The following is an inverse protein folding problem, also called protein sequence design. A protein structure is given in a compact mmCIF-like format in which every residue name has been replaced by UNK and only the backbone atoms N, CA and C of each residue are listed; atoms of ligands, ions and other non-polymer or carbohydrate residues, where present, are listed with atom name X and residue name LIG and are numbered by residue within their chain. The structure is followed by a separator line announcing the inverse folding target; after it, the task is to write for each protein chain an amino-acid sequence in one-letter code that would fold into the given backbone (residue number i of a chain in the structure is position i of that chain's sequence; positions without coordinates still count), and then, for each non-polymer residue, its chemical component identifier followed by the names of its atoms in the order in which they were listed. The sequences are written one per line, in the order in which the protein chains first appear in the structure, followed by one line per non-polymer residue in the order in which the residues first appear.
data_IF_745318628723
#
_entry.id   IF_745318628723
#
_cell.length_a   1.000
_cell.length_b   1.000
_cell.length_c   1.000
_cell.angle_alpha   90.00
_cell.angle_beta   90.00
_cell.angle_gamma   90.00
#
_symmetry.space_group_name_H-M   'P 1'
#
loop_
_entity.id
_entity.type
_entity.pdbx_description
1 polymer ?
#
# COMPACT_ATOMS: atom_id res chain seq x y z
N UNK A 1 -25.07 5.56 -3.64
CA UNK A 1 -24.23 6.06 -2.64
C UNK A 1 -24.32 5.43 -1.49
N UNK A 2 -22.93 5.29 -0.65
CA UNK A 2 -23.24 4.74 0.51
C UNK A 2 -23.28 5.31 1.16
N UNK A 3 -23.82 5.24 2.39
CA UNK A 3 -23.95 6.31 3.93
C UNK A 3 -23.17 6.92 4.16
N UNK A 4 -21.56 6.17 4.12
CA UNK A 4 -20.18 7.17 4.31
C UNK A 4 -19.67 8.33 3.09
N UNK A 5 -20.66 7.49 2.07
CA UNK A 5 -20.37 9.04 1.09
C UNK A 5 -21.26 9.74 1.39
N UNK A 6 -22.36 9.65 1.72
CA UNK A 6 -23.22 10.50 1.97
C UNK A 6 -22.86 11.89 2.83
N UNK A 7 -22.64 11.28 3.67
CA UNK A 7 -21.90 12.02 5.20
C UNK A 7 -20.93 12.99 4.62
N UNK A 8 -20.07 12.53 3.80
CA UNK A 8 -18.59 13.08 3.13
C UNK A 8 -19.22 14.42 2.26
N UNK A 9 -20.18 13.68 1.62
CA UNK A 9 -20.92 14.72 0.21
C UNK A 9 -21.50 15.89 0.86
N UNK A 10 -22.45 15.61 2.12
CA UNK A 10 -22.91 16.87 3.09
C UNK A 10 -22.33 17.38 3.55
N UNK A 11 -20.90 17.16 4.70
CA UNK A 11 -19.97 17.63 5.40
C UNK A 11 -19.34 18.99 4.47
N UNK A 12 -18.76 17.81 3.07
CA UNK A 12 -17.82 18.87 2.75
C UNK A 12 -17.90 18.99 0.99
N UNK A 13 -18.69 18.52 0.26
CA UNK A 13 -19.48 18.63 -0.84
C UNK A 13 -18.71 17.67 -2.15
N UNK A 14 -18.47 17.03 -1.17
CA UNK A 14 -17.22 15.63 -2.57
C UNK A 14 -16.91 14.38 -1.50
N UNK A 15 -17.25 13.39 -2.13
CA UNK A 15 -16.51 12.20 -1.87
C UNK A 15 -14.90 12.02 -1.61
N UNK A 16 -14.21 12.17 -2.62
CA UNK A 16 -13.04 11.88 -2.69
C UNK A 16 -12.61 12.96 -3.83
N UNK A 17 -11.20 13.03 -4.05
CA UNK A 17 -10.46 13.73 -4.89
C UNK A 17 -9.48 13.97 -4.62
N UNK A 18 -8.14 14.22 -5.65
CA UNK A 18 -7.40 14.59 -5.35
C UNK A 18 -6.48 15.89 -4.49
N UNK A 19 -5.39 15.82 -4.00
CA UNK A 19 -4.86 17.29 -2.94
C UNK A 19 -4.83 18.44 -4.22
N UNK A 20 -5.36 19.75 -3.59
CA UNK A 20 -5.08 20.59 -4.35
C UNK A 20 -3.79 20.96 -3.94
N UNK A 21 -2.62 20.64 -3.39
CA UNK A 21 -1.21 20.93 -3.12
C UNK A 21 -0.70 19.84 -3.33
N UNK A 22 -1.03 18.85 -4.03
CA UNK A 22 -0.75 17.72 -4.19
C UNK A 22 0.37 16.28 -3.53
N UNK A 23 0.12 17.15 -2.43
CA UNK A 23 1.50 16.28 -1.07
C UNK A 23 -0.04 15.18 -0.79
N UNK A 24 0.98 14.31 0.00
CA UNK A 24 -0.25 12.74 -0.07
C UNK A 24 0.99 12.26 1.08
N UNK A 25 0.59 11.80 2.44
CA UNK A 25 1.03 10.24 2.67
C UNK A 25 0.78 9.19 2.30
N UNK A 26 2.23 8.32 1.52
CA UNK A 26 1.60 6.55 1.08
C UNK A 26 1.98 5.18 1.80
N UNK A 27 1.27 4.88 2.22
CA UNK A 27 1.55 3.52 3.10
C UNK A 27 2.29 2.65 2.01
N UNK A 28 3.56 2.41 3.00
CA UNK A 28 4.30 1.76 1.59
C UNK A 28 4.84 0.68 1.95
N UNK A 29 4.74 -0.55 1.91
CA UNK A 29 5.58 -2.11 2.00
C UNK A 29 7.12 -2.37 1.74
N UNK A 30 7.40 -1.84 0.18
CA UNK A 30 8.21 -2.30 -0.68
C UNK A 30 7.19 -3.19 -1.73
N UNK A 31 6.21 -4.06 -1.32
CA UNK A 31 5.13 -4.88 -2.16
C UNK A 31 5.24 -4.35 -3.67
N UNK A 32 4.93 -4.94 -4.89
CA UNK A 32 4.33 -4.78 -6.08
C UNK A 32 3.67 -3.71 -5.94
N UNK A 33 1.99 -3.74 -4.98
CA UNK A 33 1.48 -2.72 -5.41
C UNK A 33 1.30 -1.32 -4.87
N UNK A 34 2.09 -1.54 -3.77
CA UNK A 34 2.33 -0.27 -3.20
C UNK A 34 3.64 0.58 -3.87
N UNK A 35 4.98 0.16 -4.30
CA UNK A 35 5.63 0.62 -5.45
C UNK A 35 4.99 0.66 -7.07
N UNK A 36 4.02 0.10 -7.18
CA UNK A 36 3.55 0.70 -8.78
C UNK A 36 2.51 1.61 -8.71
N UNK A 37 1.76 1.87 -7.40
CA UNK A 37 0.60 2.76 -7.32
C UNK A 37 1.95 4.49 -7.20
N UNK A 38 2.83 3.95 -6.18
CA UNK A 38 3.58 5.30 -5.49
C UNK A 38 4.76 5.80 -6.61
N UNK A 39 4.75 5.03 -7.82
CA UNK A 39 5.37 5.53 -8.97
C UNK A 39 4.37 6.12 -10.33
N UNK A 40 3.03 5.24 -10.27
CA UNK A 40 2.32 5.80 -11.09
C UNK A 40 1.52 7.61 -10.55
N UNK A 41 1.54 7.55 -9.49
CA UNK A 41 1.13 8.64 -8.39
C UNK A 41 1.99 9.82 -8.65
N UNK A 42 3.59 9.23 -8.99
CA UNK A 42 4.35 10.23 -8.89
C UNK A 42 4.36 11.00 -10.53
N UNK A 43 4.27 9.81 -11.54
CA UNK A 43 4.29 9.91 -13.13
C UNK A 43 3.28 10.92 -13.55
N UNK A 44 1.87 10.27 -13.27
CA UNK A 44 0.80 10.52 -13.43
C UNK A 44 0.21 11.88 -13.51
N UNK A 45 0.26 11.77 -12.20
CA UNK A 45 -0.72 12.53 -10.86
C UNK A 45 0.36 13.66 -10.69
N UNK A 46 1.21 13.75 -10.59
CA UNK A 46 2.42 15.10 -10.50
C UNK A 46 2.42 15.55 -8.78
N UNK A 47 2.17 13.94 -8.12
CA UNK A 47 2.17 14.47 -6.73
C UNK A 47 3.48 13.79 -5.91
N UNK A 48 3.73 14.61 -4.39
CA UNK A 48 4.44 14.80 -3.61
C UNK A 48 4.20 13.36 -2.50
N UNK A 49 5.41 12.73 -2.33
CA UNK A 49 5.04 11.35 -1.90
C UNK A 49 5.94 11.80 -0.66
N UNK A 50 5.05 11.48 0.89
CA UNK A 50 5.65 11.14 2.30
C UNK A 50 5.49 9.64 2.44
N UNK A 51 6.45 9.06 2.47
CA UNK A 51 5.90 7.25 2.24
C UNK A 51 5.91 7.25 4.03
N UNK A 52 5.38 6.35 4.48
CA UNK A 52 4.78 6.09 5.52
C UNK A 52 5.43 3.90 5.94
N UNK A 53 6.52 3.62 6.34
CA UNK A 53 6.84 2.71 6.16
C UNK A 53 6.74 1.51 7.96
N UNK A 54 5.94 0.75 7.94
CA UNK A 54 5.48 0.19 9.19
C UNK A 54 5.54 -1.31 9.48
N UNK A 55 6.49 -1.63 10.37
CA UNK A 55 6.83 -2.70 11.02
C UNK A 55 5.60 -3.34 12.10
N UNK A 56 4.80 -4.53 11.47
CA UNK A 56 3.87 -4.64 12.14
C UNK A 56 4.18 -6.10 12.73
N UNK A 57 5.32 -6.62 12.81
CA UNK A 57 5.55 -8.00 13.62
C UNK A 57 5.43 -9.22 12.88
N UNK A 58 6.08 -8.56 11.29
CA UNK A 58 6.26 -9.47 10.07
C UNK A 58 7.42 -10.24 10.01
N UNK A 59 7.07 -11.41 9.20
CA UNK A 59 8.43 -12.28 9.07
C UNK A 59 9.49 -12.12 8.13
N UNK A 60 9.00 -11.00 7.19
CA UNK A 60 9.38 -11.03 5.97
C UNK A 60 10.59 -9.36 6.49
N UNK A 61 10.31 -8.55 7.27
CA UNK A 61 10.69 -7.40 7.38
C UNK A 61 11.67 -6.59 6.89
N UNK A 62 13.11 -7.69 6.73
CA UNK A 62 14.28 -7.50 6.36
C UNK A 62 14.24 -7.09 4.69
N UNK A 63 13.50 -8.40 4.19
CA UNK A 63 13.13 -8.22 2.95
C UNK A 63 12.42 -7.11 2.37
N UNK A 64 11.44 -6.26 3.07
CA UNK A 64 10.64 -5.45 3.33
C UNK A 64 11.39 -3.89 2.98
N UNK A 65 12.14 -4.01 4.17
CA UNK A 65 13.29 -2.80 4.28
C UNK A 65 14.30 -3.01 3.34
N UNK A 66 14.67 -3.90 2.61
CA UNK A 66 15.85 -3.91 1.56
C UNK A 66 15.23 -3.32 0.26
N UNK A 67 13.84 -3.87 -0.40
CA UNK A 67 13.11 -3.23 -0.76
C UNK A 67 12.41 -1.40 -0.96
N UNK A 68 11.74 -0.88 0.35
CA UNK A 68 11.71 0.05 0.61
C UNK A 68 13.03 0.94 0.23
N UNK A 69 13.96 0.65 0.60
CA UNK A 69 15.67 1.20 0.66
C UNK A 69 15.99 1.21 -0.95
N UNK A 70 15.91 0.22 -1.38
CA UNK A 70 16.08 0.43 -2.73
C UNK A 70 15.02 1.56 -3.85
N UNK A 71 14.00 1.25 -3.47
CA UNK A 71 12.82 1.80 -4.25
C UNK A 71 12.96 3.47 -4.14
N UNK A 72 13.35 3.90 -2.70
CA UNK A 72 13.54 5.06 -2.09
C UNK A 72 14.89 5.80 -2.99
N UNK A 73 15.84 5.20 -3.21
CA UNK A 73 16.91 5.57 -3.88
C UNK A 73 16.32 5.83 -5.61
N UNK A 74 15.64 5.05 -6.06
CA UNK A 74 15.63 4.63 -7.79
C UNK A 74 14.49 5.51 -7.67
N UNK A 75 13.29 5.95 -6.85
CA UNK A 75 12.55 7.05 -6.93
C UNK A 75 13.06 8.14 -6.95
N UNK A 76 14.00 8.73 -5.75
CA UNK A 76 14.50 9.83 -5.73
C UNK A 76 15.37 9.98 -6.94
N UNK A 77 16.00 9.21 -7.32
CA UNK A 77 16.69 9.43 -8.31
C UNK A 77 16.42 9.66 -9.94
N UNK A 78 14.84 8.60 -10.24
CA UNK A 78 14.15 9.38 -11.64
C UNK A 78 12.71 9.97 -11.30
N UNK A 79 12.34 10.25 -9.99
CA UNK A 79 11.54 11.55 -10.23
C UNK A 79 12.30 12.73 -9.26
N UNK A 80 13.24 12.51 -8.60
CA UNK A 80 13.24 13.88 -7.34
C UNK A 80 13.43 13.28 -6.13
N UNK A 81 14.09 13.98 -5.08
CA UNK A 81 13.89 14.03 -3.78
C UNK A 81 12.96 14.87 -3.41
N UNK A 82 12.10 15.94 -3.81
CA UNK A 82 10.81 16.49 -3.70
C UNK A 82 10.03 15.66 -4.08
N UNK A 83 9.84 14.75 -5.00
CA UNK A 83 8.50 13.97 -5.09
C UNK A 83 8.63 12.60 -4.34
N UNK A 84 9.51 11.88 -4.00
CA UNK A 84 9.59 10.83 -3.04
C UNK A 84 10.58 10.96 -2.01
N UNK A 85 9.97 11.60 -0.56
CA UNK A 85 10.40 12.03 0.66
C UNK A 85 11.38 10.37 1.14
N UNK A 86 12.21 10.45 1.82
CA UNK A 86 12.52 9.84 2.72
C UNK A 86 11.80 9.03 3.50
N UNK A 87 11.50 8.27 3.72
CA UNK A 87 10.38 7.06 4.36
C UNK A 87 10.95 7.25 5.66
N UNK A 88 9.41 7.68 6.21
CA UNK A 88 9.46 7.93 7.70
C UNK A 88 9.22 5.77 8.22
N UNK A 89 9.68 5.39 8.89
CA UNK A 89 9.95 3.97 9.73
C UNK A 89 9.60 4.08 11.33
N UNK A 90 8.36 2.96 10.66
CA UNK A 90 7.95 2.86 12.33
C UNK A 90 7.34 1.58 12.76
N UNK A 91 7.72 1.21 14.08
CA UNK A 91 7.60 -0.29 14.60
C UNK A 91 5.83 -0.01 15.47
N UNK A 92 4.90 -0.95 15.20
CA UNK A 92 3.93 -0.87 15.73
C UNK A 92 3.69 -2.13 15.54
N UNK A 93 3.11 -3.15 16.24
CA UNK A 93 2.53 -4.60 16.28
C UNK A 93 1.38 -4.57 16.04
N UNK A 94 0.92 -5.12 15.12
CA UNK A 94 -0.56 -5.19 14.55
C UNK A 94 -0.60 -6.48 14.24
N UNK A 95 -1.81 -7.40 15.09
CA UNK A 95 -2.08 -7.22 15.91
C UNK A 95 -1.14 -7.12 17.34
N UNK A 96 -1.41 -6.76 18.60
CA UNK A 96 -0.41 -7.04 19.96
C UNK A 96 0.16 -8.15 20.19
N UNK A 97 1.10 -7.93 20.38
CA UNK A 97 1.69 -9.52 20.69
C UNK A 97 1.05 -10.27 21.94
N UNK A 98 0.54 -9.76 22.47
CA UNK A 98 0.07 -10.52 23.95
C UNK A 98 -1.38 -11.57 23.70
N UNK A 99 -2.02 -11.22 22.26
CA UNK A 99 -2.99 -11.59 21.96
C UNK A 99 -2.89 -12.23 20.72
N UNK A 100 -1.89 -11.98 20.13
CA UNK A 100 -1.74 -13.13 18.62
C UNK A 100 -1.87 -13.75 18.24
N UNK A 101 -1.62 -14.84 19.48
CA UNK A 101 -2.22 -16.19 19.31
C UNK A 101 -3.70 -16.78 19.40
N UNK A 102 -4.33 -16.20 20.02
CA UNK A 102 -5.65 -15.99 19.80
C UNK A 102 -6.41 -16.00 18.65
N UNK A 103 -5.58 -14.95 18.18
CA UNK A 103 -6.51 -14.01 16.90
C UNK A 103 -6.13 -15.26 15.86
N UNK A 104 -5.13 -16.50 15.86
CA UNK A 104 -5.17 -17.16 14.92
C UNK A 104 -6.03 -17.81 13.68
N UNK A 105 -6.70 -18.35 15.20
CA UNK A 105 -8.34 -19.14 13.92
C UNK A 105 -9.00 -17.94 13.00
N UNK A 106 -9.19 -16.56 14.01
CA UNK A 106 -10.03 -15.90 12.98
C UNK A 106 -9.14 -15.23 11.73
N UNK A 107 -8.04 -14.68 12.00
CA UNK A 107 -6.61 -14.58 11.00
C UNK A 107 -6.74 -15.33 9.93
N UNK A 108 -6.79 -16.23 9.78
CA UNK A 108 -6.73 -17.24 8.74
C UNK A 108 -7.81 -17.70 7.80
N UNK A 109 -8.75 -17.17 8.24
CA UNK A 109 -10.16 -16.72 8.00
C UNK A 109 -10.90 -15.17 7.17
N UNK A 110 -10.35 -14.34 8.05
CA UNK A 110 -10.63 -13.33 7.89
C UNK A 110 -9.49 -11.88 7.82
N UNK A 111 -8.61 -12.32 7.60
CA UNK A 111 -7.30 -11.79 7.99
C UNK A 111 -6.59 -10.69 9.44
N UNK A 112 -6.11 -10.16 9.94
CA UNK A 112 -5.43 -9.45 11.04
C UNK A 112 -6.80 -8.34 10.90
N UNK A 113 -7.62 -9.10 12.23
CA UNK A 113 -8.58 -7.67 12.65
C UNK A 113 -7.86 -6.63 12.49
N UNK A 114 -8.98 -5.53 11.97
CA UNK A 114 -8.83 -3.60 11.95
C UNK A 114 -7.54 -3.78 11.62
N UNK A 115 -5.98 -4.53 10.51
CA UNK A 115 -5.27 -3.88 10.40
C UNK A 115 -4.61 -2.87 9.92
N UNK A 116 -5.75 -2.85 8.79
CA UNK A 116 -5.69 -1.83 7.38
C UNK A 116 -5.75 -0.03 7.95
N UNK A 117 -7.15 -0.05 9.03
CA UNK A 117 -7.85 0.91 9.77
C UNK A 117 -6.70 1.65 10.61
N UNK A 118 -5.85 0.65 11.33
CA UNK A 118 -4.73 1.02 12.46
C UNK A 118 -3.43 1.58 11.36
N UNK A 119 -3.77 0.99 10.20
CA UNK A 119 -1.97 1.48 9.24
C UNK A 119 -2.53 3.02 9.09
N UNK A 120 -3.71 3.13 8.38
CA UNK A 120 -4.12 4.32 8.10
C UNK A 120 -4.14 5.86 9.25
N UNK A 121 -4.77 5.33 10.17
CA UNK A 121 -4.62 5.96 11.36
C UNK A 121 -3.55 6.82 11.97
N UNK A 122 -2.48 5.70 11.48
CA UNK A 122 -0.70 6.05 12.01
C UNK A 122 -0.30 6.83 10.71
N UNK A 123 -0.81 6.16 9.49
CA UNK A 123 -0.70 7.35 8.77
C UNK A 123 -0.91 8.88 8.90
N UNK A 124 -2.26 9.00 9.30
CA UNK A 124 -2.96 10.96 9.78
C UNK A 124 -2.05 11.28 10.52
N UNK A 125 -1.64 10.37 11.51
CA UNK A 125 -0.53 11.13 12.41
C UNK A 125 0.51 11.30 12.25
N UNK A 126 1.45 10.62 11.17
CA UNK A 126 2.62 11.05 10.62
C UNK A 126 2.02 12.17 9.34
N UNK A 127 0.70 12.48 9.02
CA UNK A 127 0.76 13.82 7.71
C UNK A 127 0.19 15.27 8.89
N UNK A 128 0.31 14.30 9.98
CA UNK A 128 0.08 15.82 11.25
C UNK A 128 1.11 16.43 11.25
N UNK A 129 2.27 15.09 11.69
CA UNK A 129 3.82 15.68 11.58
C UNK A 129 4.59 16.35 10.58
N UNK A 130 4.28 15.73 9.39
CA UNK A 130 5.13 16.30 8.10
C UNK A 130 4.51 17.76 8.15
N UNK A 131 2.86 17.72 8.10
CA UNK A 131 2.66 19.57 8.08
C UNK A 131 2.47 20.17 8.90
N UNK A 132 3.58 20.23 10.12
CA UNK A 132 3.95 21.12 11.55
C UNK A 132 5.55 21.24 10.67
N UNK A 133 6.20 20.13 10.34
CA UNK A 133 7.63 20.14 9.82
C UNK A 133 7.51 21.06 8.19
N UNK A 134 6.61 21.35 7.52
CA UNK A 134 6.57 21.96 6.29
C UNK A 134 5.75 23.13 6.13
N UNK A 135 4.98 23.36 7.37
CA UNK A 135 4.06 24.39 7.11
C UNK A 135 3.32 24.38 6.03
N UNK A 136 2.71 23.30 5.72
CA UNK A 136 2.03 23.00 4.79
C UNK A 136 1.16 21.45 5.12
N UNK A 137 -0.26 21.96 5.12
CA UNK A 137 -1.16 20.58 5.35
C UNK A 137 -1.17 19.95 4.29
N UNK A 138 -0.48 18.40 4.46
CA UNK A 138 -0.79 16.99 4.28
C UNK A 138 -1.82 16.52 4.80
N UNK A 139 -3.24 16.34 3.83
CA UNK A 139 -4.43 15.45 4.61
C UNK A 139 -4.82 14.63 3.52
N UNK A 140 -4.08 13.96 3.25
CA UNK A 140 -4.52 12.80 2.37
C UNK A 140 -3.75 11.58 2.65
N UNK A 141 -4.59 10.79 2.78
CA UNK A 141 -3.62 9.32 3.52
C UNK A 141 -3.84 8.37 2.06
N UNK A 142 -2.96 8.15 1.56
CA UNK A 142 -2.99 6.74 0.71
C UNK A 142 -2.69 5.27 0.65
N UNK A 143 -3.29 4.37 0.26
CA UNK A 143 -2.57 2.95 0.42
C UNK A 143 -2.73 2.50 -0.57
N UNK A 144 -2.27 1.01 -1.07
CA UNK A 144 -2.41 0.48 -2.55
C UNK A 144 -3.09 -0.79 -1.91
N UNK A 145 -4.24 -0.51 -1.95
CA UNK A 145 -5.26 -1.30 -1.43
C UNK A 145 -5.76 -1.81 -3.48
N UNK A 146 -5.97 -2.75 -3.96
CA UNK A 146 -6.17 -3.43 -5.56
C UNK A 146 -7.29 -3.89 -5.84
N UNK A 147 -8.21 -4.27 -7.11
CA UNK A 147 -9.41 -4.35 -6.97
C UNK A 147 -9.92 -6.00 -6.60
N UNK A 148 -8.57 -6.42 -6.50
CA UNK A 148 -8.08 -7.82 -6.29
C UNK A 148 -8.28 -8.50 -4.84
N UNK A 149 -7.98 -7.54 -4.00
CA UNK A 149 -8.02 -7.58 -2.21
C UNK A 149 -9.42 -8.02 -1.64
N UNK A 150 -9.33 -9.32 -0.97
CA UNK A 150 -10.40 -9.60 -1.04
C UNK A 150 -10.86 -9.77 1.02
N UNK A 151 -9.97 -9.36 1.56
CA UNK A 151 -10.23 -9.12 3.00
C UNK A 151 -11.24 -8.22 3.35
N UNK A 152 -12.13 -8.11 4.22
CA UNK A 152 -13.15 -7.04 4.61
C UNK A 152 -12.42 -5.52 4.60
N UNK A 153 -11.70 -5.78 6.01
CA UNK A 153 -10.53 -4.46 6.09
C UNK A 153 -10.30 -3.64 4.76
N UNK A 154 -10.00 -4.49 3.16
CA UNK A 154 -9.45 -3.62 2.08
C UNK A 154 -10.37 -3.64 1.21
N UNK A 155 -11.43 -2.95 1.60
CA UNK A 155 -13.41 -2.26 0.97
C UNK A 155 -13.05 -0.66 0.59
N UNK A 156 -13.49 -0.03 0.06
CA UNK A 156 -13.56 1.25 -0.17
C UNK A 156 -14.53 1.76 0.34
N UNK A 157 -15.81 0.93 0.88
CA UNK A 157 -16.43 1.48 2.13
C UNK A 157 -16.04 1.74 2.95
N UNK A 158 -14.69 0.72 3.23
CA UNK A 158 -13.73 0.97 4.87
C UNK A 158 -12.73 1.73 5.03
N UNK A 159 -12.32 2.27 3.99
CA UNK A 159 -11.85 3.28 3.45
C UNK A 159 -12.99 4.51 3.70
N UNK A 160 -14.07 4.62 3.32
CA UNK A 160 -15.04 6.08 3.27
C UNK A 160 -15.20 6.02 5.18
N UNK A 161 -15.13 5.06 5.77
CA UNK A 161 -16.03 4.82 6.91
C UNK A 161 -14.55 5.33 7.88
N UNK A 162 -13.44 4.98 7.50
CA UNK A 162 -12.64 5.74 7.94
C UNK A 162 -12.02 7.23 7.82
N UNK A 163 -12.02 7.62 6.57
CA UNK A 163 -12.31 8.81 6.39
C UNK A 163 -13.15 9.76 7.22
N UNK A 164 -14.42 9.26 7.63
CA UNK A 164 -15.77 9.90 8.17
C UNK A 164 -15.19 9.88 9.54
N UNK A 165 -14.52 8.88 10.16
CA UNK A 165 -14.15 8.55 11.85
C UNK A 165 -12.61 9.58 11.61
N UNK A 166 -12.22 9.91 10.78
CA UNK A 166 -10.70 11.09 10.98
C UNK A 166 -11.96 12.13 10.86
N UNK A 167 -12.48 12.67 10.07
CA UNK A 167 -12.94 13.70 10.41
C UNK A 167 -13.51 14.16 11.26
N UNK A 168 -14.19 13.14 11.71
CA UNK A 168 -14.87 13.55 12.92
C UNK A 168 -13.97 14.02 14.25
N UNK A 169 -13.02 12.93 14.14
CA UNK A 169 -12.36 12.66 15.30
C UNK A 169 -11.40 13.87 15.68
N UNK A 170 -11.07 14.51 14.31
CA UNK A 170 -10.13 15.84 14.04
C UNK A 170 -10.66 16.52 13.77
N UNK A 171 -12.26 17.02 13.57
CA UNK A 171 -13.14 18.08 14.06
C UNK A 171 -12.83 19.18 12.51
N UNK A 172 -12.22 17.98 11.19
CA UNK A 172 -11.87 18.71 10.05
C UNK A 172 -12.18 17.78 8.75
N UNK A 173 -13.19 18.38 8.19
CA UNK A 173 -13.96 17.71 6.81
C UNK A 173 -12.93 17.41 5.67
N UNK A 174 -11.63 17.96 5.81
CA UNK A 174 -10.80 18.19 4.60
C UNK A 174 -9.84 16.71 4.30
N UNK A 175 -9.89 16.31 5.72
CA UNK A 175 -8.95 14.94 5.74
C UNK A 175 -9.58 13.50 4.81
N UNK A 176 -8.58 12.92 4.11
CA UNK A 176 -9.23 11.97 3.13
C UNK A 176 -8.23 10.39 3.19
N UNK A 177 -8.78 9.24 3.71
CA UNK A 177 -7.92 7.90 3.57
C UNK A 177 -8.95 7.42 2.33
N UNK A 178 -8.10 6.93 1.05
CA UNK A 178 -8.45 6.07 0.13
C UNK A 178 -7.04 5.87 -0.33
N UNK A 179 -7.46 4.46 -1.28
CA UNK A 179 -6.92 3.74 -2.50
C UNK A 179 -6.83 4.65 -4.16
N UNK A 180 -6.18 5.19 -4.57
CA UNK A 180 -6.42 5.66 -5.93
C UNK A 180 -6.69 4.18 -6.72
N UNK A 181 -6.19 3.25 -6.81
CA UNK A 181 -6.58 1.65 -7.50
C UNK A 181 -7.70 1.30 -7.27
N UNK A 182 -8.63 1.72 -6.39
CA UNK A 182 -9.99 1.00 -6.05
C UNK A 182 -11.25 2.47 -6.32
N UNK A 183 -10.45 3.70 -5.87
CA UNK A 183 -11.37 4.62 -5.76
C UNK A 183 -12.14 5.06 -7.61
N UNK A 184 -13.36 5.25 -7.65
CA UNK A 184 -13.75 5.80 -9.00
C UNK A 184 -13.71 6.99 -9.29
N UNK A 185 -14.17 8.11 -7.69
CA UNK A 185 -13.40 9.29 -7.63
C UNK A 185 -12.11 9.77 -8.05
N UNK A 186 -11.66 9.17 -7.98
CA UNK A 186 -9.77 9.41 -8.05
C UNK A 186 -9.58 8.82 -9.67
N UNK A 187 -9.08 7.60 -9.86
CA UNK A 187 -9.28 7.20 -10.83
C UNK A 187 -10.16 5.64 -11.27
N UNK A 188 -9.47 5.33 -12.79
CA UNK A 188 -10.37 3.97 -13.33
C UNK A 188 -9.27 2.46 -12.72
N UNK A 189 -10.17 1.99 -11.97
CA UNK A 189 -9.72 0.93 -11.37
C UNK A 189 -8.42 0.42 -11.78
N UNK A 190 -7.12 0.25 -11.25
CA UNK A 190 -5.84 -0.11 -11.17
C UNK A 190 -5.73 -1.27 -10.98
N UNK A 191 -5.99 -2.93 -11.13
CA UNK A 191 -5.46 -3.99 -10.50
C UNK A 191 -3.93 -4.60 -11.22
N UNK A 192 -4.16 -5.76 -10.77
CA UNK A 192 -2.55 -6.35 -11.35
C UNK A 192 -2.00 -6.39 -12.67
N UNK A 193 -2.96 -6.73 -13.26
CA UNK A 193 -2.85 -6.69 -14.90
C UNK A 193 -2.36 -5.09 -15.18
N UNK A 194 -2.84 -4.04 -15.09
CA UNK A 194 -2.30 -2.84 -15.34
C UNK A 194 -1.39 -2.54 -14.47
N UNK A 195 -0.90 -2.71 -13.67
CA UNK A 195 0.03 -2.37 -12.72
C UNK A 195 1.40 -2.84 -13.29
N UNK A 196 1.16 -4.30 -13.28
CA UNK A 196 2.45 -4.98 -14.07
C UNK A 196 2.60 -4.67 -15.53
N UNK A 197 1.52 -4.51 -16.25
CA UNK A 197 1.83 -3.91 -17.87
C UNK A 197 2.04 -2.10 -17.78
N UNK A 198 1.88 -1.75 -16.45
CA UNK A 198 2.03 -0.19 -16.64
C UNK A 198 3.66 -0.27 -16.38
N UNK A 199 3.95 -1.02 -15.33
CA UNK A 199 5.20 -0.89 -14.59
C UNK A 199 6.13 -1.39 -15.42
N UNK A 200 6.05 -2.34 -16.69
CA UNK A 200 6.81 -2.79 -17.51
C UNK A 200 7.42 -1.75 -18.74
N UNK A 201 5.82 -1.39 -19.04
CA UNK A 201 6.08 -0.19 -20.06
C UNK A 201 6.64 1.06 -19.72
N UNK A 202 6.69 1.68 -18.48
CA UNK A 202 7.71 2.23 -18.16
C UNK A 202 9.51 2.05 -17.27
N UNK A 203 9.36 0.58 -17.53
CA UNK A 203 10.64 -0.01 -16.93
C UNK A 203 10.65 0.71 -15.54
N UNK A 204 9.54 0.29 -14.90
CA UNK A 204 10.33 0.01 -13.07
C UNK A 204 10.30 -1.09 -12.92
N UNK A 205 11.75 -1.25 -11.85
CA UNK A 205 12.58 -2.24 -11.27
C UNK A 205 11.68 -3.40 -10.80
N UNK A 206 10.24 -3.34 -11.14
CA UNK A 206 9.53 -4.44 -9.76
C UNK A 206 9.66 -5.52 -9.80
N UNK A 207 10.93 -6.11 -10.24
CA UNK A 207 12.06 -7.11 -10.02
C UNK A 207 12.29 -7.41 -8.32
N UNK A 208 12.58 -5.92 -8.05
CA UNK A 208 12.67 -5.29 -6.90
C UNK A 208 11.71 -5.20 -5.50
N UNK A 209 10.68 -5.85 -6.36
CA UNK A 209 9.58 -5.40 -4.93
C UNK A 209 9.04 -6.69 -4.23
N UNK A 210 8.65 -6.82 -3.22
CA UNK A 210 8.96 -8.23 -2.37
C UNK A 210 7.09 -8.17 -1.95
N UNK A 211 6.82 -9.42 -2.46
CA UNK A 211 5.23 -9.90 -2.14
C UNK A 211 5.34 -11.23 -1.24
N UNK A 212 6.77 -11.74 -1.48
CA UNK A 212 6.25 -13.29 -0.50
C UNK A 212 6.86 -12.80 1.29
N UNK A 213 5.47 -13.39 1.88
CA UNK A 213 5.52 -12.84 3.37
C UNK A 213 6.45 -13.70 3.76
N UNK A 214 6.99 -15.02 3.37
CA UNK A 214 8.36 -15.81 3.80
C UNK A 214 9.71 -15.60 3.49
N UNK A 215 9.85 -14.50 2.75
CA UNK A 215 11.39 -14.11 2.47
C UNK A 215 11.91 -13.28 3.71
N UNK A 216 13.22 -14.11 3.90
CA UNK A 216 13.62 -14.29 5.48
C UNK A 216 14.88 -14.41 5.56
N UNK A 217 15.99 -14.37 6.33
CA UNK A 217 16.99 -15.35 6.36
C UNK A 217 16.95 -16.37 6.00
N UNK A 218 15.99 -17.51 6.39
CA UNK A 218 15.86 -18.49 5.31
C UNK A 218 15.93 -18.61 4.01
N UNK A 219 15.52 -17.70 3.40
CA UNK A 219 15.42 -17.36 1.93
C UNK A 219 16.64 -16.85 0.99
N UNK A 220 17.20 -16.16 2.42
CA UNK A 220 18.42 -15.50 1.68
C UNK A 220 17.80 -14.02 1.27
N UNK A 221 16.41 -13.61 2.37
CA UNK A 221 15.47 -12.80 1.82
C UNK A 221 15.19 -12.64 0.74
N UNK A 222 14.84 -13.39 -0.28
CA UNK A 222 14.44 -13.57 -1.98
C UNK A 222 13.03 -14.46 -1.51
N UNK A 223 12.21 -14.07 -2.96
CA UNK A 223 10.81 -14.68 -3.05
C UNK A 223 10.80 -16.07 -2.14
N UNK A 224 10.13 -17.08 -1.29
CA UNK A 224 10.18 -17.99 -1.70
C UNK A 224 10.08 -18.97 -2.35
N UNK A 225 9.46 -18.20 -3.53
CA UNK A 225 8.73 -19.45 -4.47
C UNK A 225 7.66 -20.37 -4.60
N UNK A 226 7.71 -20.78 -3.10
CA UNK A 226 6.80 -21.80 -2.57
C UNK A 226 5.09 -21.17 -2.11
N UNK A 227 4.86 -19.82 -1.80
CA UNK A 227 3.72 -19.46 -1.19
C UNK A 227 3.06 -19.13 -2.08
N UNK A 228 1.74 -18.71 -1.32
CA UNK A 228 0.91 -18.13 -2.21
C UNK A 228 0.96 -17.08 -2.83
N UNK A 229 1.64 -16.06 -2.42
CA UNK A 229 1.78 -14.99 -2.50
C UNK A 229 2.72 -15.04 -3.73
N UNK A 230 4.34 -15.69 -3.87
CA UNK A 230 4.68 -15.89 -5.03
C UNK A 230 3.77 -16.33 -6.06
N UNK A 231 3.43 -17.46 -6.14
CA UNK A 231 2.37 -17.95 -7.12
C UNK A 231 1.43 -17.37 -8.03
N UNK A 232 0.89 -16.47 -6.83
CA UNK A 232 0.07 -15.38 -7.29
C UNK A 232 0.33 -14.57 -8.50
N UNK A 233 1.81 -13.89 -7.74
CA UNK A 233 2.61 -13.17 -8.58
C UNK A 233 3.12 -13.49 -9.92
N UNK A 234 3.80 -14.73 -9.45
CA UNK A 234 4.15 -15.47 -11.17
C UNK A 234 3.20 -15.59 -12.18
N UNK A 235 2.10 -16.22 -11.25
CA UNK A 235 0.68 -16.41 -12.33
C UNK A 235 0.58 -15.13 -13.17
N UNK A 236 0.36 -14.00 -12.18
CA UNK A 236 0.25 -12.39 -12.99
C UNK A 236 0.87 -12.23 -13.87
N UNK A 237 1.73 -12.51 -14.08
CA UNK A 237 3.24 -12.02 -15.36
C UNK A 237 2.85 -12.92 -16.23
N UNK A 238 2.82 -14.82 -15.97
CA UNK A 238 2.86 -15.30 -17.16
C UNK A 238 1.41 -15.12 -18.04
N UNK A 239 0.31 -15.01 -17.59
CA UNK A 239 -1.09 -14.28 -18.04
C UNK A 239 -0.83 -13.38 -18.72
N UNK A 240 -0.01 -12.13 -18.26
CA UNK A 240 0.30 -11.26 -19.55
C UNK A 240 1.82 -11.20 -20.61
N UNK A 241 2.20 -12.77 -20.53
CA UNK A 241 3.04 -13.12 -21.49
C UNK A 241 4.09 -11.91 -21.26
N UNK A 242 4.59 -11.67 -19.72
CA UNK A 242 5.87 -10.89 -18.93
C UNK A 242 6.67 -11.96 -18.66
N UNK A 243 8.10 -12.13 -18.64
CA UNK A 243 8.87 -12.58 -17.80
C UNK A 243 8.65 -12.09 -16.43
N UNK A 244 8.65 -13.21 -15.14
CA UNK A 244 8.11 -12.42 -14.16
C UNK A 244 9.87 -12.70 -13.90
N UNK A 245 10.22 -10.91 -13.15
CA UNK A 245 11.74 -10.27 -12.88
C UNK A 245 12.01 -10.77 -11.57
N UNK A 246 11.32 -11.29 -10.83
CA UNK A 246 11.75 -11.61 -9.54
C UNK A 246 12.56 -13.05 -8.97
N UNK A 247 13.51 -12.42 -8.47
CA UNK A 247 14.45 -13.30 -7.58
C UNK A 247 13.77 -14.41 -6.86
N UNK A 248 14.06 -15.58 -6.98
CA UNK A 248 13.11 -16.73 -6.44
C UNK A 248 14.57 -17.37 -5.93
N UNK A 249 14.10 -17.60 -4.06
CA UNK A 249 14.91 -19.04 -3.41
C UNK A 249 14.89 -20.32 -4.19
N UNK A 250 13.42 -20.63 -4.79
CA UNK A 250 13.40 -21.67 -5.49
C UNK A 250 12.20 -21.48 -6.37
N UNK A 251 12.51 -21.73 -7.27
CA UNK A 251 11.52 -21.72 -9.03
C UNK A 251 10.04 -21.87 -8.71
N UNK A 252 8.95 -21.22 -8.35
CA UNK A 252 7.66 -21.50 -8.91
C UNK A 252 7.32 -22.76 -9.53
N UNK A 253 6.94 -24.00 -9.30
CA UNK A 253 6.50 -24.90 -9.91
C UNK A 253 4.88 -25.09 -9.81
N UNK A 254 4.71 -25.20 -11.34
CA UNK A 254 3.11 -24.99 -11.17
C UNK A 254 2.40 -26.11 -10.97
N UNK A 255 2.60 -27.69 -10.61
CA UNK A 255 2.16 -28.55 -10.48
C UNK A 255 1.62 -28.81 -9.09
N UNK A 256 1.94 -28.23 -8.01
CA UNK A 256 1.38 -28.28 -6.53
C UNK A 256 0.28 -27.32 -6.07
N UNK A 257 -0.44 -26.93 -7.09
CA UNK A 257 -1.91 -26.33 -6.72
C UNK A 257 -2.89 -26.41 -7.27
N UNK A 258 -2.73 -27.76 -8.48
CA UNK A 258 -4.38 -28.05 -8.83
C UNK A 258 -4.53 -28.73 -7.92
#
# INVERSE_FOLDING_TARGET
MTPSEKVLKDNRGYVSQYPKNKKVVMIVSGGLDSIATSARLMEEFDLEIFPLHIHRGQTNTNAENNAVNFFTDYFQNRYGKNKFHTPQMISVNVPPVEFKKDLLPYTKVKGHPMRDPIMHLLGVEYAVAVSQASDEPVKTIYCAIVPEDYFPHSSLDGLRANTVNTCINMGDWDWQISSPNIDPFLSTPFGKKEEIAWCMERQISIGKTISCNEASEKTNHLACGLCKSCFRRHTAFTNLGFEDPTEYYEKPHFEQFI
#
